data_IF_465523500471
#
_entry.id   IF_465523500471
#
_cell.length_a   1.000
_cell.length_b   1.000
_cell.length_c   1.000
_cell.angle_alpha   90.00
_cell.angle_beta   90.00
_cell.angle_gamma   90.00
#
_symmetry.space_group_name_H-M   'P 1'
#
loop_
_entity.id
_entity.type
_entity.pdbx_description
1 polymer ?
#
# COMPACT_ATOMS: atom_id res chain seq x y z
N UNK A 1 -49.64 6.51 -1.66
CA UNK A 1 -49.32 8.45 -1.89
C UNK A 1 -47.79 8.34 -0.53
N UNK A 2 -46.75 8.47 -1.36
CA UNK A 2 -45.62 8.77 -0.29
C UNK A 2 -45.67 10.23 -0.55
N UNK A 3 -45.98 11.42 0.61
CA UNK A 3 -45.62 12.52 0.38
C UNK A 3 -44.41 12.78 1.14
N UNK A 4 -43.60 13.04 -0.49
CA UNK A 4 -42.16 13.93 -0.42
C UNK A 4 -41.81 14.85 0.15
N UNK A 5 -42.00 14.86 1.49
CA UNK A 5 -41.77 16.41 2.09
C UNK A 5 -40.23 17.44 1.54
N UNK A 6 -40.51 18.25 0.54
CA UNK A 6 -39.87 19.13 0.03
C UNK A 6 -39.50 19.89 1.01
N UNK A 7 -38.91 19.05 1.83
CA UNK A 7 -37.03 19.28 2.87
C UNK A 7 -36.07 20.26 1.80
N UNK A 8 -36.16 21.56 1.52
CA UNK A 8 -34.93 21.75 0.82
C UNK A 8 -33.61 21.26 1.90
N UNK A 9 -33.12 20.07 1.45
CA UNK A 9 -32.02 19.75 2.24
C UNK A 9 -30.95 20.66 1.54
N UNK A 10 -30.54 21.78 2.25
CA UNK A 10 -29.32 22.09 1.90
C UNK A 10 -28.35 21.47 2.11
N UNK A 11 -27.76 20.87 1.03
CA UNK A 11 -26.32 19.92 1.16
C UNK A 11 -25.54 20.93 1.75
N UNK A 12 -24.86 20.17 2.49
CA UNK A 12 -24.10 21.35 3.28
C UNK A 12 -22.73 21.46 2.37
N UNK A 13 -22.63 22.77 2.10
CA UNK A 13 -22.32 23.58 1.24
C UNK A 13 -20.49 22.96 0.61
N UNK A 14 -19.79 22.30 1.88
CA UNK A 14 -18.57 22.01 2.09
C UNK A 14 -18.53 20.46 0.76
N UNK A 15 -19.31 19.87 0.33
CA UNK A 15 -18.99 19.11 -0.34
C UNK A 15 -19.86 19.36 -1.87
N UNK A 16 -19.59 20.46 -1.96
CA UNK A 16 -20.30 20.80 -3.39
C UNK A 16 -19.18 21.34 -3.97
N UNK A 17 -17.63 21.97 -3.56
CA UNK A 17 -16.94 22.18 -3.86
C UNK A 17 -16.50 21.33 -4.19
N UNK A 18 -16.09 19.82 -3.95
CA UNK A 18 -15.43 18.65 -4.57
C UNK A 18 -16.27 18.31 -5.33
N UNK A 19 -17.75 18.36 -5.05
CA UNK A 19 -18.46 17.46 -6.56
C UNK A 19 -18.33 18.76 -7.45
N UNK A 20 -18.34 20.06 -7.82
CA UNK A 20 -17.97 21.11 -8.40
C UNK A 20 -16.65 20.53 -9.24
N UNK A 21 -15.64 20.72 -8.66
CA UNK A 21 -14.30 20.06 -9.38
C UNK A 21 -13.84 19.00 -10.15
N UNK A 22 -14.97 18.04 -9.31
CA UNK A 22 -14.84 16.72 -10.38
C UNK A 22 -16.26 16.77 -11.34
N UNK A 23 -17.45 16.94 -11.23
CA UNK A 23 -18.20 18.14 -12.73
C UNK A 23 -17.73 18.63 -13.69
N UNK A 24 -16.82 19.57 -13.46
CA UNK A 24 -16.65 20.69 -14.04
C UNK A 24 -14.54 20.40 -14.32
N UNK A 25 -14.05 20.29 -13.36
CA UNK A 25 -12.81 19.69 -13.73
C UNK A 25 -12.51 18.49 -14.59
N UNK A 26 -13.06 17.57 -14.45
CA UNK A 26 -12.51 16.24 -14.72
C UNK A 26 -12.84 15.79 -16.15
N UNK A 27 -11.98 14.92 -16.72
CA UNK A 27 -12.13 14.74 -18.36
C UNK A 27 -13.04 13.77 -18.23
N UNK A 28 -14.30 13.83 -18.74
CA UNK A 28 -15.38 13.40 -19.30
C UNK A 28 -15.02 11.64 -19.30
N UNK A 29 -15.45 10.62 -19.08
CA UNK A 29 -15.04 9.33 -18.52
C UNK A 29 -13.36 8.88 -18.36
N UNK A 30 -12.51 9.97 -18.03
CA UNK A 30 -11.47 9.45 -17.12
C UNK A 30 -10.95 8.15 -16.02
N UNK A 31 -10.58 6.95 -16.56
CA UNK A 31 -10.24 6.14 -15.01
C UNK A 31 -10.46 6.62 -13.84
N UNK A 32 -11.47 6.59 -12.95
CA UNK A 32 -11.31 7.06 -11.48
C UNK A 32 -11.50 5.80 -10.40
N UNK A 33 -10.59 5.55 -9.32
CA UNK A 33 -10.26 4.80 -8.03
C UNK A 33 -10.95 5.48 -7.56
N UNK A 34 -12.34 5.05 -6.79
CA UNK A 34 -13.07 5.71 -5.37
C UNK A 34 -12.68 4.86 -4.25
N UNK A 35 -11.50 5.58 -3.05
CA UNK A 35 -12.25 5.04 -1.95
C UNK A 35 -12.97 5.99 -1.34
N UNK A 36 -13.97 5.93 -1.23
CA UNK A 36 -15.22 6.92 -1.10
C UNK A 36 -15.25 7.00 0.63
N UNK A 37 -15.89 7.76 1.23
CA UNK A 37 -16.36 7.70 3.02
C UNK A 37 -17.71 6.75 2.48
N UNK A 38 -17.90 6.26 3.89
CA UNK A 38 -19.24 5.76 3.91
C UNK A 38 -20.63 6.37 3.71
N UNK A 39 -20.43 7.93 4.16
CA UNK A 39 -21.47 8.49 3.46
C UNK A 39 -21.49 8.78 2.13
N UNK A 40 -20.21 9.33 1.08
CA UNK A 40 -20.13 9.67 -0.12
C UNK A 40 -19.21 9.77 -0.87
N UNK A 41 -19.45 9.85 -2.17
CA UNK A 41 -18.28 10.63 -3.13
C UNK A 41 -18.96 11.28 -3.65
N UNK A 42 -18.48 12.46 -4.47
CA UNK A 42 -18.15 13.62 -5.23
C UNK A 42 -18.83 12.79 -6.64
N UNK A 43 -19.41 11.50 -6.62
CA UNK A 43 -19.18 10.99 -8.02
C UNK A 43 -20.88 10.27 -8.04
N UNK A 44 -21.56 10.68 -8.74
CA UNK A 44 -23.31 10.28 -8.85
C UNK A 44 -23.28 8.46 -9.29
N UNK A 45 -22.29 7.98 -9.46
CA UNK A 45 -21.76 6.49 -9.83
C UNK A 45 -21.62 5.47 -8.54
N UNK A 46 -21.22 6.44 -7.15
CA UNK A 46 -21.27 6.15 -6.18
C UNK A 46 -22.45 5.63 -5.44
N UNK A 47 -23.57 6.99 -5.30
CA UNK A 47 -25.02 6.70 -4.94
C UNK A 47 -25.85 5.77 -5.98
N UNK A 48 -25.18 5.70 -7.37
CA UNK A 48 -25.87 4.40 -7.63
C UNK A 48 -25.40 2.91 -7.42
N UNK A 49 -24.24 2.95 -7.43
CA UNK A 49 -23.74 1.88 -6.73
C UNK A 49 -23.67 0.87 -4.71
N UNK A 50 -24.29 2.29 -4.59
CA UNK A 50 -24.63 2.15 -3.20
C UNK A 50 -26.36 1.63 -3.06
N UNK A 51 -27.36 2.34 -3.89
CA UNK A 51 -28.30 1.84 -4.39
C UNK A 51 -28.60 -0.01 -4.76
N UNK A 52 -27.70 -0.01 -5.50
CA UNK A 52 -27.12 -1.77 -6.14
C UNK A 52 -27.34 -2.75 -4.73
N UNK A 53 -27.21 -2.42 -3.57
CA UNK A 53 -27.16 -3.23 -2.79
C UNK A 53 -28.40 -3.67 -2.23
N UNK A 54 -29.11 -2.45 -2.38
CA UNK A 54 -30.79 -2.95 -1.91
C UNK A 54 -31.69 -3.58 -3.17
N UNK A 55 -31.28 -3.39 -4.50
CA UNK A 55 -32.42 -4.40 -5.20
C UNK A 55 -32.18 -5.45 -5.44
N UNK A 56 -31.52 -6.13 -4.41
CA UNK A 56 -31.41 -7.85 -4.81
C UNK A 56 -30.89 -8.00 -6.26
N UNK A 57 -30.39 -9.38 -6.00
CA UNK A 57 -28.75 -9.74 -7.07
C UNK A 57 -29.48 -9.68 -8.21
N UNK A 58 -31.01 -10.10 -8.82
CA UNK A 58 -31.44 -10.39 -10.48
C UNK A 58 -31.62 -9.18 -11.04
N UNK A 59 -32.01 -8.07 -10.33
CA UNK A 59 -32.05 -6.98 -10.61
C UNK A 59 -30.83 -6.21 -10.70
N UNK A 60 -29.99 -6.20 -9.56
CA UNK A 60 -28.10 -5.52 -9.46
C UNK A 60 -27.69 -6.23 -11.02
N UNK A 61 -27.82 -7.34 -11.15
CA UNK A 61 -27.09 -7.93 -12.66
C UNK A 61 -28.08 -7.02 -14.05
N UNK A 62 -28.90 -6.64 -13.63
CA UNK A 62 -29.32 -5.93 -14.94
C UNK A 62 -29.04 -4.85 -14.70
N UNK A 63 -28.68 -3.84 -13.88
CA UNK A 63 -28.65 -2.42 -13.76
C UNK A 63 -26.97 -2.42 -13.85
N UNK A 64 -26.30 -3.53 -13.60
CA UNK A 64 -24.77 -3.10 -13.73
C UNK A 64 -24.43 -3.35 -15.25
N UNK A 65 -25.29 -3.99 -15.89
CA UNK A 65 -25.48 -4.15 -17.75
C UNK A 65 -25.62 -2.82 -17.78
N UNK A 66 -26.71 -1.87 -17.81
CA UNK A 66 -26.60 -1.04 -17.86
C UNK A 66 -25.67 0.39 -17.45
N UNK A 67 -25.15 0.48 -16.49
CA UNK A 67 -24.61 1.26 -15.41
C UNK A 67 -23.27 1.24 -16.06
N UNK A 68 -22.68 -0.45 -16.65
CA UNK A 68 -21.29 -0.14 -16.75
C UNK A 68 -21.42 0.32 -18.25
N UNK A 69 -21.81 0.92 -19.39
CA UNK A 69 -22.48 1.68 -20.91
C UNK A 69 -22.61 3.07 -20.09
N UNK A 70 -22.36 3.44 -18.65
CA UNK A 70 -22.90 5.14 -18.56
C UNK A 70 -21.98 5.13 -17.98
N UNK A 71 -21.05 4.59 -16.75
CA UNK A 71 -19.99 4.42 -16.12
C UNK A 71 -18.51 3.58 -16.49
N UNK A 72 -18.60 3.71 -17.64
CA UNK A 72 -17.58 2.61 -18.04
C UNK A 72 -16.33 2.71 -17.27
N UNK A 73 -15.74 3.42 -16.41
CA UNK A 73 -14.47 3.41 -16.18
C UNK A 73 -14.31 4.32 -14.42
N UNK A 74 -15.37 3.76 -13.96
CA UNK A 74 -15.41 4.37 -12.24
C UNK A 74 -15.25 3.11 -11.92
N UNK A 75 -14.99 3.30 -10.51
CA UNK A 75 -14.38 1.74 -9.68
C UNK A 75 -14.27 1.60 -8.30
N UNK A 76 -15.22 1.49 -7.86
CA UNK A 76 -15.12 1.76 -6.13
C UNK A 76 -14.28 0.58 -5.66
N UNK A 77 -13.55 0.76 -4.67
CA UNK A 77 -12.73 0.51 -3.71
C UNK A 77 -13.46 -0.49 -2.26
N UNK A 78 -13.72 -1.83 -2.51
CA UNK A 78 -14.61 -2.21 -1.31
C UNK A 78 -13.54 -3.36 -0.41
N UNK A 79 -14.02 -3.03 1.01
CA UNK A 79 -13.09 -3.23 2.10
C UNK A 79 -13.56 -5.02 2.38
N UNK A 80 -14.39 -5.39 1.95
CA UNK A 80 -14.55 -7.12 1.65
C UNK A 80 -14.10 -7.94 1.59
N UNK A 81 -13.16 -7.39 0.02
CA UNK A 81 -12.44 -8.61 -0.79
C UNK A 81 -11.32 -8.09 -0.87
N UNK A 82 -11.24 -6.16 -0.51
CA UNK A 82 -9.89 -5.39 -0.84
C UNK A 82 -9.22 -5.25 -2.25
N UNK A 83 -10.35 -5.18 -3.18
CA UNK A 83 -10.43 -4.78 -4.67
C UNK A 83 -11.30 -3.41 -4.80
N UNK A 84 -10.93 -3.04 -6.11
CA UNK A 84 -11.58 -2.28 -7.16
C UNK A 84 -12.75 -2.73 -7.60
N UNK A 85 -14.21 -2.57 -7.83
CA UNK A 85 -15.02 -2.89 -7.93
C UNK A 85 -15.76 -1.66 -9.48
N UNK A 86 -16.08 -2.69 -10.34
CA UNK A 86 -16.83 -1.80 -11.49
C UNK A 86 -18.47 -3.01 -11.49
N UNK A 87 -19.40 -2.82 -11.54
CA UNK A 87 -20.61 -3.07 -11.07
C UNK A 87 -20.86 -4.56 -11.00
N UNK A 88 -20.05 -5.49 -10.20
CA UNK A 88 -19.76 -6.67 -10.23
C UNK A 88 -18.65 -7.39 -10.21
N UNK A 89 -17.84 -6.42 -11.17
CA UNK A 89 -16.43 -7.16 -11.61
C UNK A 89 -15.34 -6.70 -10.86
N UNK A 90 -14.34 -7.75 -10.39
CA UNK A 90 -13.43 -7.24 -9.26
C UNK A 90 -11.89 -6.76 -10.15
N UNK A 91 -11.19 -6.11 -9.78
CA UNK A 91 -9.80 -5.74 -10.09
C UNK A 91 -8.98 -5.58 -8.89
N UNK A 92 -7.84 -6.14 -9.06
CA UNK A 92 -6.83 -5.30 -8.26
C UNK A 92 -5.81 -4.08 -8.68
N UNK A 93 -5.41 -3.21 -7.67
CA UNK A 93 -5.14 -2.18 -7.74
C UNK A 93 -4.31 -2.11 -9.00
N UNK A 94 -3.01 -2.86 -9.23
CA UNK A 94 -2.47 -3.24 -10.07
C UNK A 94 -2.91 -3.25 -11.92
N UNK A 95 -3.91 -4.19 -11.67
CA UNK A 95 -4.31 -4.31 -12.59
C UNK A 95 -4.90 -3.26 -13.75
N UNK A 96 -5.38 -2.51 -12.60
CA UNK A 96 -6.54 -1.05 -13.49
C UNK A 96 -4.90 -0.35 -13.72
N UNK A 97 -3.75 0.39 -13.00
CA UNK A 97 -3.09 0.95 -13.50
C UNK A 97 -1.98 0.21 -14.51
N UNK A 98 -1.87 -1.45 -15.13
CA UNK A 98 -1.37 -1.31 -16.11
C UNK A 98 -2.30 -1.43 -17.58
N UNK A 99 -4.14 -1.57 -17.02
CA UNK A 99 -4.91 -1.16 -18.08
C UNK A 99 -4.85 0.40 -18.72
N UNK A 100 -4.84 1.24 -17.71
CA UNK A 100 -5.18 2.51 -17.98
C UNK A 100 -3.98 3.61 -17.82
N UNK A 101 -2.66 3.36 -17.25
CA UNK A 101 -1.24 4.24 -17.16
C UNK A 101 -1.31 4.91 -16.63
N UNK A 102 -2.64 5.74 -16.34
CA UNK A 102 -2.70 6.93 -15.30
C UNK A 102 -4.51 7.31 -15.49
N UNK A 103 -4.63 6.79 -14.06
CA UNK A 103 -5.87 6.87 -13.34
C UNK A 103 -5.88 8.33 -12.58
N UNK A 104 -7.46 8.67 -12.20
CA UNK A 104 -7.45 9.39 -11.08
C UNK A 104 -7.64 8.49 -9.79
N UNK A 105 -7.38 9.05 -9.13
CA UNK A 105 -7.31 8.51 -7.48
C UNK A 105 -8.26 9.56 -6.58
N UNK A 106 -9.80 9.22 -6.21
CA UNK A 106 -10.18 9.92 -4.95
C UNK A 106 -10.67 9.22 -3.95
N UNK A 107 -9.52 10.17 -2.93
CA UNK A 107 -9.76 9.32 -1.36
C UNK A 107 -11.49 10.15 -0.45
N UNK A 108 -11.90 9.90 -0.22
CA UNK A 108 -12.71 10.58 0.56
C UNK A 108 -12.46 9.71 2.20
N UNK A 109 -11.95 8.62 2.20
CA UNK A 109 -11.74 8.46 3.53
C UNK A 109 -10.18 7.92 3.96
N UNK A 110 -9.72 9.18 4.76
CA UNK A 110 -8.08 8.89 4.27
C UNK A 110 -7.49 7.75 5.55
N UNK A 111 -8.60 7.49 6.85
CA UNK A 111 -8.11 6.26 7.48
C UNK A 111 -8.32 5.00 6.84
N UNK A 112 -9.23 4.45 5.48
CA UNK A 112 -9.13 3.68 4.56
C UNK A 112 -8.56 3.65 3.38
N UNK A 113 -7.30 4.74 3.25
CA UNK A 113 -6.21 4.76 2.69
C UNK A 113 -5.22 4.66 3.28
N UNK A 114 -4.66 4.97 4.32
CA UNK A 114 -3.72 4.30 5.07
C UNK A 114 -3.92 2.78 5.61
N UNK A 115 -4.82 2.42 5.37
CA UNK A 115 -5.14 0.74 5.35
C UNK A 115 -4.65 0.32 4.46
N UNK A 116 -4.84 0.96 3.06
CA UNK A 116 -4.32 0.64 1.81
C UNK A 116 -3.08 0.66 1.69
N UNK A 117 -1.93 1.22 2.11
CA UNK A 117 -0.99 1.93 2.46
C UNK A 117 0.33 0.19 1.93
N UNK A 118 0.33 -0.64 2.10
CA UNK A 118 0.56 -1.73 1.61
C UNK A 118 0.55 -2.13 0.03
N UNK A 119 -0.60 -1.31 -0.35
CA UNK A 119 -0.99 -1.60 -1.42
C UNK A 119 -0.99 -0.38 -2.52
N UNK A 120 -1.35 0.52 -2.04
CA UNK A 120 -0.54 1.93 -2.74
C UNK A 120 0.90 2.49 -2.65
N UNK A 121 1.38 1.81 -1.87
CA UNK A 121 2.71 2.61 -1.61
C UNK A 121 3.57 1.60 -1.30
N UNK A 122 3.27 0.39 -1.04
CA UNK A 122 4.43 -0.47 -1.14
C UNK A 122 5.24 -0.45 -1.86
N UNK A 123 6.81 -1.04 -1.57
CA UNK A 123 8.26 -0.83 -2.50
C UNK A 123 8.35 -0.64 -3.85
N UNK A 124 7.10 -1.88 -4.73
CA UNK A 124 7.03 -1.65 -5.81
C UNK A 124 6.33 -0.90 -7.27
N UNK A 125 5.13 -0.42 -6.06
CA UNK A 125 4.37 0.58 -6.03
C UNK A 125 5.63 1.93 -6.21
N UNK A 126 6.08 2.50 -5.24
CA UNK A 126 7.03 3.41 -5.24
C UNK A 126 7.99 3.56 -6.81
N UNK A 127 8.10 2.14 -6.98
CA UNK A 127 9.43 2.04 -8.07
C UNK A 127 8.47 2.54 -9.42
N UNK A 128 7.25 1.76 -9.35
CA UNK A 128 6.21 1.46 -10.97
C UNK A 128 5.28 2.42 -10.59
N UNK A 129 4.87 3.40 -9.98
CA UNK A 129 3.44 4.66 -9.56
C UNK A 129 4.28 5.99 -9.34
N UNK A 130 3.29 6.69 -9.67
CA UNK A 130 3.66 8.06 -9.21
C UNK A 130 2.52 9.08 -8.59
N UNK A 131 2.44 8.76 -7.50
CA UNK A 131 0.91 9.87 -7.23
C UNK A 131 1.68 11.30 -7.27
N UNK A 132 -0.03 12.04 -7.80
CA UNK A 132 0.64 13.67 -7.58
C UNK A 132 -0.46 14.38 -7.46
N UNK A 133 -0.67 14.67 -6.53
CA UNK A 133 -1.91 15.65 -5.49
C UNK A 133 -2.43 16.52 -6.37
N UNK A 134 -3.38 16.50 -7.27
CA UNK A 134 -4.36 17.40 -7.71
C UNK A 134 -4.91 18.59 -6.91
N UNK A 135 -5.57 17.86 -5.89
CA UNK A 135 -6.44 18.98 -4.89
C UNK A 135 -6.70 18.00 -3.60
N UNK A 136 -6.66 19.06 -2.46
CA UNK A 136 -6.94 18.40 -1.23
C UNK A 136 -8.28 19.57 -0.91
N UNK A 137 -9.10 18.82 -0.56
CA UNK A 137 -10.62 19.86 0.53
C UNK A 137 -10.41 19.29 2.12
N UNK A 138 -9.42 20.43 2.51
CA UNK A 138 -9.30 19.86 4.31
C UNK A 138 -10.81 19.49 4.87
N UNK A 139 -11.77 20.46 4.51
CA UNK A 139 -12.98 20.65 5.60
C UNK A 139 -14.00 18.91 5.33
N UNK A 140 -13.40 18.34 4.19
CA UNK A 140 -14.16 16.85 3.80
C UNK A 140 -13.36 16.21 3.92
N UNK A 141 -11.70 16.38 4.11
CA UNK A 141 -10.74 15.28 4.23
C UNK A 141 -10.44 14.36 2.87
N UNK A 142 -11.34 15.39 1.69
CA UNK A 142 -11.04 14.49 0.63
C UNK A 142 -9.93 15.19 -0.14
N UNK A 143 -9.19 13.91 -0.92
CA UNK A 143 -7.83 14.44 -1.78
C UNK A 143 -7.96 13.86 -2.95
N UNK A 144 -7.74 14.40 -3.95
CA UNK A 144 -7.80 13.64 -5.68
C UNK A 144 -6.33 13.59 -5.75
N UNK A 145 -6.07 12.74 -6.53
CA UNK A 145 -4.58 12.51 -6.93
C UNK A 145 -4.73 12.52 -8.38
N UNK A 146 -3.42 12.36 -9.23
CA UNK A 146 -3.30 11.43 -10.22
C UNK A 146 -2.09 10.18 -10.00
N UNK A 147 -2.57 9.33 -10.51
CA UNK A 147 -1.58 8.07 -10.51
C UNK A 147 -1.37 7.68 -11.99
N UNK A 148 -0.12 7.50 -12.13
CA UNK A 148 0.53 7.46 -13.46
C UNK A 148 1.74 5.81 -13.20
N UNK A 149 1.44 5.05 -13.94
CA UNK A 149 1.92 3.79 -14.41
C UNK A 149 3.35 3.89 -15.27
N UNK A 150 4.14 3.41 -14.80
CA UNK A 150 5.28 3.29 -15.62
C UNK A 150 5.64 1.64 -15.87
N UNK A 151 5.11 0.91 -16.72
CA UNK A 151 5.27 -0.12 -17.32
C UNK A 151 6.47 -0.63 -17.45
N UNK A 152 7.59 0.40 -17.60
CA UNK A 152 8.92 -0.15 -18.20
C UNK A 152 9.68 -0.29 -16.66
N UNK A 153 9.58 0.40 -15.73
CA UNK A 153 9.90 -0.21 -14.44
C UNK A 153 9.18 -0.66 -13.09
N UNK A 154 7.95 -1.27 -13.61
CA UNK A 154 7.16 -2.27 -12.88
C UNK A 154 7.48 -3.91 -13.46
N UNK A 155 8.08 -3.70 -14.99
CA UNK A 155 9.07 -5.14 -15.42
C UNK A 155 10.34 -5.02 -15.34
N UNK A 156 11.03 -3.77 -15.11
CA UNK A 156 12.95 -4.16 -15.18
C UNK A 156 12.70 -4.64 -13.49
N UNK A 157 13.86 -5.37 -13.35
CA UNK A 157 15.03 -6.07 -12.04
C UNK A 157 15.10 -4.12 -11.57
N UNK A 158 15.07 -4.34 -10.00
CA UNK A 158 15.69 -3.17 -9.36
C UNK A 158 16.25 -3.72 -8.15
N UNK A 159 17.45 -2.57 -7.64
CA UNK A 159 18.18 -2.62 -6.57
C UNK A 159 17.93 -1.58 -5.77
N UNK A 160 17.28 -1.84 -4.41
CA UNK A 160 17.03 -0.75 -3.24
C UNK A 160 17.68 -0.97 -1.92
N UNK A 161 18.61 -0.18 -1.47
CA UNK A 161 20.05 -0.36 -0.23
C UNK A 161 19.28 0.60 1.12
N UNK A 162 19.03 0.22 2.11
CA UNK A 162 18.77 1.05 3.56
C UNK A 162 19.79 0.96 4.37
N UNK A 163 20.84 1.58 4.81
CA UNK A 163 21.40 1.87 5.92
C UNK A 163 21.18 2.55 7.29
N UNK A 164 19.41 2.62 7.47
CA UNK A 164 19.14 3.15 8.61
C UNK A 164 19.73 4.50 9.10
N UNK A 165 20.28 5.30 8.19
CA UNK A 165 20.83 6.76 8.67
C UNK A 165 19.85 7.68 8.17
N UNK A 166 18.96 7.78 7.03
CA UNK A 166 17.75 8.98 6.54
C UNK A 166 16.66 8.64 7.71
N UNK A 167 16.16 9.57 7.90
CA UNK A 167 14.44 9.43 8.57
C UNK A 167 13.68 10.73 7.32
N UNK A 168 12.59 10.38 7.01
CA UNK A 168 11.37 11.14 6.55
C UNK A 168 11.48 12.49 7.86
N UNK A 169 10.61 13.46 7.61
CA UNK A 169 10.29 14.90 8.20
C UNK A 169 9.78 14.45 9.39
N UNK A 170 8.65 13.54 9.65
CA UNK A 170 8.06 13.18 10.87
C UNK A 170 8.84 12.08 11.55
N UNK A 171 9.99 11.50 11.48
CA UNK A 171 10.57 10.31 11.59
C UNK A 171 10.23 8.86 11.89
N UNK A 172 9.35 8.89 11.45
CA UNK A 172 8.35 7.54 11.20
C UNK A 172 8.59 6.50 10.13
N UNK A 173 9.25 7.25 9.42
CA UNK A 173 9.82 6.66 7.92
C UNK A 173 11.30 6.83 7.71
N UNK A 174 12.01 5.73 7.30
CA UNK A 174 13.45 5.49 7.07
C UNK A 174 13.53 5.71 5.61
N UNK A 175 14.09 6.66 4.98
CA UNK A 175 14.32 7.37 3.66
C UNK A 175 15.92 6.56 3.06
N UNK A 176 15.94 6.29 1.51
CA UNK A 176 16.88 5.84 0.96
C UNK A 176 17.37 6.87 -0.07
N UNK A 177 18.63 6.83 -0.67
CA UNK A 177 19.43 7.87 -1.59
C UNK A 177 18.39 8.36 -3.13
N UNK A 178 17.22 7.46 -3.18
CA UNK A 178 16.44 7.35 -3.90
C UNK A 178 15.03 7.46 -3.70
N UNK A 179 14.94 8.33 -2.28
CA UNK A 179 13.64 8.86 -1.78
C UNK A 179 12.15 7.68 -1.33
N UNK A 180 13.03 6.39 -1.60
CA UNK A 180 12.21 5.51 -1.32
C UNK A 180 11.73 5.40 0.18
N UNK A 181 10.64 5.23 0.88
CA UNK A 181 10.49 4.61 2.36
C UNK A 181 10.36 3.70 2.90
N UNK A 182 9.98 3.24 3.69
CA UNK A 182 10.16 1.94 4.74
C UNK A 182 9.93 2.29 6.01
N UNK A 183 9.28 1.33 6.73
CA UNK A 183 8.50 1.93 8.01
C UNK A 183 9.33 1.65 8.87
N UNK A 184 8.73 2.04 10.41
CA UNK A 184 9.95 1.84 12.07
C UNK A 184 10.88 2.62 11.73
N UNK A 185 10.63 3.76 11.50
CA UNK A 185 12.16 5.05 11.56
C UNK A 185 12.28 5.32 12.82
N UNK A 186 11.18 5.15 13.99
CA UNK A 186 11.18 5.28 15.07
C UNK A 186 12.16 4.24 16.21
N UNK A 187 12.72 3.50 15.44
CA UNK A 187 13.74 2.38 15.74
C UNK A 187 15.29 2.70 15.42
N UNK A 188 15.47 4.18 15.05
CA UNK A 188 16.84 4.26 14.53
C UNK A 188 17.86 4.48 16.10
N UNK A 189 19.09 3.89 16.40
CA UNK A 189 20.22 3.97 17.54
C UNK A 189 21.24 4.62 16.94
N UNK A 190 21.88 5.09 17.70
CA UNK A 190 23.50 5.33 17.28
C UNK A 190 24.14 4.31 18.23
N UNK A 191 23.73 3.23 19.12
CA UNK A 191 24.53 2.65 19.86
C UNK A 191 25.44 1.71 18.97
N UNK A 192 25.30 0.88 17.95
CA UNK A 192 26.06 0.06 17.01
C UNK A 192 25.14 0.64 15.85
N UNK A 193 26.26 0.32 14.95
CA UNK A 193 26.28 0.72 13.63
C UNK A 193 26.84 -0.51 12.73
N UNK A 194 26.66 -1.27 11.93
CA UNK A 194 27.21 -1.72 10.91
C UNK A 194 28.16 -0.91 9.54
N UNK A 195 27.53 0.44 8.95
CA UNK A 195 27.91 1.26 8.22
C UNK A 195 27.61 2.80 9.43
N UNK A 196 27.81 3.63 8.63
CA UNK A 196 27.68 5.06 9.04
C UNK A 196 27.78 5.10 10.78
N UNK A 197 26.40 5.76 11.29
CA UNK A 197 26.91 6.29 12.16
C UNK A 197 24.77 5.94 13.39
N UNK A 198 24.65 4.77 12.35
CA UNK A 198 23.22 4.65 12.94
C UNK A 198 23.04 3.46 12.47
N UNK A 199 21.94 2.50 13.25
CA UNK A 199 21.56 1.11 12.89
C UNK A 199 19.62 1.21 13.30
N UNK A 200 19.34 0.20 13.43
CA UNK A 200 18.25 -0.51 14.24
C UNK A 200 18.06 -0.88 15.52
N UNK A 201 17.34 -0.49 16.32
CA UNK A 201 17.50 -1.26 17.91
C UNK A 201 16.37 -1.94 17.90
N UNK A 202 16.15 -3.05 18.48
CA UNK A 202 14.79 -3.51 18.49
C UNK A 202 15.08 -4.02 19.84
N UNK A 203 13.91 -3.71 20.57
CA UNK A 203 13.22 -4.51 22.13
C UNK A 203 12.53 -5.10 22.04
N UNK A 204 11.91 -5.61 23.55
CA UNK A 204 10.63 -6.29 23.98
C UNK A 204 9.34 -5.51 23.49
N UNK A 205 9.57 -4.04 23.99
CA UNK A 205 8.83 -3.06 23.68
C UNK A 205 8.71 -2.24 22.02
N UNK A 206 9.63 -2.30 21.56
CA UNK A 206 9.57 -2.01 19.83
C UNK A 206 10.43 -3.37 19.21
N UNK A 207 9.50 -4.74 18.98
CA UNK A 207 10.60 -5.60 18.34
C UNK A 207 10.15 -5.58 17.38
N UNK A 208 9.93 -4.42 16.32
CA UNK A 208 9.95 -4.49 14.80
C UNK A 208 10.55 -3.54 13.92
N UNK A 209 11.43 -3.48 13.13
CA UNK A 209 12.45 -3.01 12.51
C UNK A 209 12.19 -2.68 11.29
N UNK A 210 12.96 -2.22 10.62
CA UNK A 210 12.95 -2.21 8.87
C UNK A 210 11.51 -2.57 8.46
N UNK A 211 10.40 -1.85 7.89
CA UNK A 211 9.52 -3.04 7.31
C UNK A 211 8.72 -2.30 6.11
N UNK A 212 8.41 -2.93 5.15
CA UNK A 212 7.87 -2.87 3.84
C UNK A 212 7.14 -3.79 3.03
N UNK A 213 6.56 -3.26 2.29
CA UNK A 213 5.47 -4.69 1.81
C UNK A 213 5.91 -4.72 0.41
N UNK A 214 5.67 -5.54 -1.03
CA UNK A 214 5.55 -5.60 -2.00
C UNK A 214 4.63 -5.94 -2.12
N UNK A 215 3.56 -4.82 -3.19
CA UNK A 215 2.31 -4.55 -2.84
C UNK A 215 1.47 -5.96 -4.09
N UNK A 216 0.85 -6.66 -4.16
CA UNK A 216 0.05 -7.28 -4.74
C UNK A 216 1.02 -8.36 -6.04
N UNK A 217 1.91 -8.83 -5.54
CA UNK A 217 3.14 -9.59 -6.21
C UNK A 217 2.79 -10.35 -6.88
N UNK A 218 3.60 -10.55 -7.73
CA UNK A 218 3.32 -11.61 -9.20
C UNK A 218 3.64 -13.42 -8.92
N UNK A 219 3.22 -14.42 -8.72
CA UNK A 219 3.19 -15.82 -9.11
C UNK A 219 4.95 -15.52 -9.83
N UNK A 220 5.74 -16.35 -9.21
CA UNK A 220 7.21 -16.42 -9.80
C UNK A 220 8.05 -15.28 -10.00
N UNK A 221 7.25 -13.78 -9.45
CA UNK A 221 8.38 -12.84 -8.99
C UNK A 221 9.48 -13.59 -8.09
N UNK A 222 10.59 -12.86 -8.62
CA UNK A 222 11.98 -13.57 -8.08
C UNK A 222 12.67 -12.96 -7.13
N UNK A 223 12.54 -12.35 -5.55
CA UNK A 223 13.47 -11.67 -4.89
C UNK A 223 14.58 -11.95 -3.99
N UNK A 224 15.05 -11.40 -3.72
CA UNK A 224 16.59 -11.30 -2.58
C UNK A 224 16.64 -10.30 -2.15
N UNK A 225 16.35 -10.56 -0.42
CA UNK A 225 17.12 -9.92 0.66
C UNK A 225 18.16 -9.90 1.37
N UNK A 226 18.70 -9.08 1.68
CA UNK A 226 19.95 -8.90 2.98
C UNK A 226 19.80 -8.36 3.62
N UNK A 227 20.34 -8.77 5.16
CA UNK A 227 20.61 -7.25 6.25
C UNK A 227 21.71 -8.04 6.50
N UNK A 228 22.28 -6.94 7.68
CA UNK A 228 23.15 -7.79 8.70
C UNK A 228 22.52 -7.31 9.79
N UNK A 229 22.91 -8.63 10.87
CA UNK A 229 22.25 -8.56 12.26
C UNK A 229 23.81 -8.34 13.35
N UNK A 230 23.61 -7.86 13.76
CA UNK A 230 24.61 -7.55 15.00
C UNK A 230 24.48 -9.01 15.70
N UNK A 231 25.66 -9.49 15.84
CA UNK A 231 25.98 -10.71 17.06
C UNK A 231 26.55 -10.72 18.63
N UNK A 232 25.01 -10.52 18.73
CA UNK A 232 25.03 -10.58 20.61
C UNK A 232 24.00 -11.38 21.37
N UNK A 233 24.41 -13.00 20.55
CA UNK A 233 23.97 -14.77 21.18
C UNK A 233 22.44 -14.03 20.98
N UNK A 234 21.85 -13.34 20.37
CA UNK A 234 20.26 -13.31 20.40
C UNK A 234 20.04 -14.06 18.71
N UNK A 235 19.52 -15.59 19.49
CA UNK A 235 18.84 -16.13 18.24
C UNK A 235 17.36 -16.40 17.95
N UNK A 236 16.97 -15.25 18.93
CA UNK A 236 15.45 -15.34 18.78
C UNK A 236 15.19 -14.03 17.87
N UNK A 237 16.12 -13.87 17.29
CA UNK A 237 15.69 -12.46 15.84
C UNK A 237 16.34 -12.22 14.64
N UNK A 238 15.39 -11.69 13.70
CA UNK A 238 15.89 -12.13 12.67
C UNK A 238 15.17 -11.43 11.27
N UNK A 239 15.12 -12.19 10.26
CA UNK A 239 14.10 -11.38 8.91
C UNK A 239 12.87 -12.19 8.69
N UNK A 240 11.79 -11.36 9.05
CA UNK A 240 10.04 -12.46 8.42
C UNK A 240 9.34 -11.76 7.08
N UNK A 241 9.49 -12.82 6.67
CA UNK A 241 9.34 -12.75 5.03
C UNK A 241 7.22 -13.18 5.15
N UNK A 242 6.39 -12.43 4.91
CA UNK A 242 5.18 -13.14 5.17
C UNK A 242 3.93 -12.64 4.14
N UNK A 243 3.51 -13.23 3.70
CA UNK A 243 1.95 -12.85 3.07
C UNK A 243 0.80 -11.68 3.87
N UNK A 244 0.03 -10.77 3.63
CA UNK A 244 -1.09 -10.52 4.34
C UNK A 244 -1.67 -11.58 4.90
N UNK A 245 -1.96 -12.44 4.46
CA UNK A 245 -2.61 -14.18 5.20
C UNK A 245 -1.50 -14.97 5.18
N UNK A 246 -0.84 -14.97 6.04
CA UNK A 246 0.25 -15.59 6.94
C UNK A 246 0.03 -17.37 6.31
N UNK A 247 -1.00 -17.99 6.53
CA UNK A 247 -1.35 -19.44 6.40
C UNK A 247 -0.73 -19.36 4.44
N UNK A 248 -0.68 -18.36 3.72
CA UNK A 248 -0.16 -18.76 2.55
C UNK A 248 1.37 -18.88 1.86
N UNK A 249 2.02 -17.82 2.96
CA UNK A 249 3.30 -17.85 3.34
C UNK A 249 3.50 -16.83 4.31
N UNK A 250 4.88 -17.89 4.77
CA UNK A 250 5.25 -17.24 5.73
C UNK A 250 7.06 -18.04 6.19
N UNK A 251 8.09 -17.01 6.01
CA UNK A 251 9.05 -17.68 6.78
C UNK A 251 9.86 -16.63 8.02
N UNK A 252 10.34 -17.13 8.66
CA UNK A 252 11.48 -16.46 9.81
C UNK A 252 12.73 -17.09 9.52
N UNK A 253 13.16 -16.23 9.20
CA UNK A 253 15.38 -16.62 8.67
C UNK A 253 15.98 -15.82 9.92
N UNK A 254 17.08 -16.34 10.80
CA UNK A 254 17.58 -16.46 11.72
C UNK A 254 18.92 -16.82 11.06
N UNK A 255 19.37 -17.53 10.34
CA UNK A 255 20.64 -18.45 9.85
C UNK A 255 21.31 -17.62 9.29
N UNK A 256 22.83 -16.89 9.45
CA UNK A 256 23.54 -15.91 8.51
C UNK A 256 24.23 -17.02 7.59
N UNK A 257 24.40 -16.46 6.34
CA UNK A 257 24.98 -16.69 5.36
C UNK A 257 26.55 -16.61 5.43
N UNK A 258 27.23 -15.45 5.71
CA UNK A 258 28.46 -14.95 6.05
C UNK A 258 28.23 -14.26 7.48
N UNK A 259 29.68 -13.59 8.18
CA UNK A 259 30.04 -13.07 9.50
C UNK A 259 31.04 -11.99 9.01
N UNK A 260 30.90 -10.46 9.04
CA UNK A 260 31.76 -10.05 9.27
C UNK A 260 31.86 -9.12 10.65
N UNK A 261 32.90 -9.57 11.08
CA UNK A 261 33.74 -8.86 12.81
C UNK A 261 32.66 -9.46 13.73
N UNK A 262 31.72 -8.27 14.01
CA UNK A 262 30.04 -9.20 15.39
C UNK A 262 29.22 -9.23 14.26
N UNK A 263 28.85 -9.21 13.10
CA UNK A 263 27.58 -8.27 12.39
C UNK A 263 27.40 -9.73 11.17
N UNK A 264 26.16 -10.25 11.67
CA UNK A 264 25.98 -11.34 10.42
C UNK A 264 24.77 -11.18 9.35
N UNK A 265 25.43 -11.73 8.16
CA UNK A 265 24.82 -11.11 6.88
C UNK A 265 23.72 -12.55 7.06
N UNK A 266 21.86 -11.85 7.26
CA UNK A 266 21.32 -12.88 6.75
C UNK A 266 21.10 -12.77 5.67
N UNK A 267 20.67 -14.05 4.48
CA UNK A 267 20.12 -13.43 3.19
C UNK A 267 18.95 -14.63 2.98
N UNK A 268 17.92 -13.99 2.22
CA UNK A 268 16.84 -14.71 1.90
C UNK A 268 16.35 -14.73 0.09
N UNK A 269 16.43 -15.26 -0.54
CA UNK A 269 16.21 -15.63 -2.07
C UNK A 269 14.75 -16.35 -1.96
N UNK A 270 14.40 -15.75 -2.82
CA UNK A 270 12.59 -16.72 -2.96
C UNK A 270 12.36 -16.16 -3.98
N UNK A 271 11.59 -17.27 -4.37
CA UNK A 271 10.47 -16.67 -5.88
C UNK A 271 8.81 -17.33 -5.07
N UNK A 272 7.95 -16.01 -5.26
CA UNK A 272 6.53 -15.88 -5.01
C UNK A 272 5.90 -17.18 -5.33
N UNK A 273 5.30 -17.89 -4.64
CA UNK A 273 4.41 -19.19 -4.58
C UNK A 273 3.00 -18.40 -5.25
N UNK A 274 2.55 -19.40 -6.05
CA UNK A 274 0.34 -19.56 -6.99
C UNK A 274 0.07 -19.01 -5.82
N UNK A 275 0.14 -19.53 -4.69
CA UNK A 275 -0.84 -18.91 -3.34
C UNK A 275 -0.71 -17.43 -2.75
N UNK A 276 0.36 -16.66 -3.05
CA UNK A 276 0.91 -15.71 -2.53
C UNK A 276 0.34 -14.41 -4.18
N UNK A 277 0.11 -15.16 -4.98
CA UNK A 277 -0.58 -13.97 -5.87
C UNK A 277 -1.18 -13.15 -6.08
N UNK A 278 -1.60 -11.93 -6.11
CA UNK A 278 -2.17 -10.82 -5.86
C UNK A 278 -2.15 -10.25 -4.80
N UNK A 279 -1.55 -11.01 -3.66
CA UNK A 279 -1.16 -10.64 -2.10
C UNK A 279 -0.04 -9.45 -2.12
N UNK A 280 -0.23 -8.95 -0.39
CA UNK A 280 0.80 -8.08 -0.64
C UNK A 280 1.90 -8.89 -0.09
N UNK A 281 3.34 -8.85 0.18
CA UNK A 281 4.17 -9.12 1.04
C UNK A 281 4.62 -8.36 1.88
N UNK A 282 4.71 -8.82 3.09
CA UNK A 282 5.29 -8.09 4.33
C UNK A 282 6.57 -8.40 4.72
N UNK A 283 7.78 -7.41 4.54
CA UNK A 283 9.30 -8.03 5.18
C UNK A 283 9.57 -6.89 6.33
N UNK A 284 9.99 -7.82 6.97
CA UNK A 284 10.23 -6.74 8.50
C UNK A 284 11.60 -7.52 9.27
N UNK A 285 12.34 -7.03 10.10
CA UNK A 285 12.98 -7.42 11.39
C UNK A 285 12.52 -7.58 12.29
N UNK A 286 12.84 -8.68 13.11
CA UNK A 286 12.06 -8.80 14.12
C UNK A 286 12.73 -9.14 15.39
N UNK A 287 12.79 -8.56 16.32
CA UNK A 287 13.23 -9.24 17.49
C UNK A 287 12.10 -9.78 18.47
N UNK A 288 12.12 -11.62 18.62
CA UNK A 288 11.36 -12.16 19.67
C UNK A 288 11.97 -12.09 21.00
N UNK A 289 12.97 -11.83 21.32
CA UNK A 289 13.70 -11.97 22.73
C UNK A 289 13.20 -11.20 23.98
N UNK A 290 12.92 -11.32 24.79
CA UNK A 290 12.54 -10.51 25.69
C UNK A 290 13.19 -9.63 26.60
N UNK A 291 14.83 -10.07 26.61
CA UNK A 291 16.16 -9.68 27.80
C UNK A 291 16.82 -8.98 26.24
N UNK A 292 17.17 -9.56 25.26
CA UNK A 292 17.69 -9.28 24.24
C UNK A 292 17.72 -8.15 23.22
N UNK A 293 18.35 -6.89 23.08
CA UNK A 293 18.18 -6.21 22.31
C UNK A 293 18.52 -6.79 20.77
N UNK A 294 17.93 -6.38 19.83
CA UNK A 294 18.54 -7.15 18.31
C UNK A 294 19.09 -5.75 17.56
N UNK A 295 19.80 -5.87 17.06
CA UNK A 295 20.25 -4.88 16.08
C UNK A 295 20.41 -5.21 14.43
N UNK A 296 20.15 -4.25 13.81
CA UNK A 296 20.03 -4.47 11.93
C UNK A 296 20.25 -3.71 11.07
N UNK A 297 21.12 -3.86 10.41
CA UNK A 297 21.37 -2.98 9.08
C UNK A 297 21.69 -2.98 8.43
N UNK A 298 21.94 -2.12 6.88
CA UNK A 298 22.22 -2.02 5.45
C UNK A 298 21.40 -3.30 4.89
N UNK A 299 20.55 -2.90 4.56
CA UNK A 299 18.83 -3.61 4.23
C UNK A 299 19.14 -3.45 2.93
N UNK A 300 19.05 -4.78 1.91
CA UNK A 300 19.22 -4.99 0.35
C UNK A 300 18.02 -5.78 0.47
N UNK A 301 17.38 -5.26 -0.91
CA UNK A 301 16.63 -5.42 -1.72
C UNK A 301 16.34 -5.72 -3.26
N UNK A 302 16.06 -6.92 -3.87
CA UNK A 302 16.74 -6.77 -5.16
C UNK A 302 15.51 -7.56 -5.67
N UNK A 303 15.25 -6.95 -7.09
CA UNK A 303 14.48 -8.02 -7.71
C UNK A 303 14.32 -8.36 -8.95
N UNK A 304 14.65 -9.36 -9.59
CA UNK A 304 15.17 -9.57 -10.92
C UNK A 304 14.48 -9.74 -11.92
#
# INVERSE_FOLDING_TARGET
MFHFHKEKVNRKEKYLNTKNFIETGMKKNQPSLLIADYYGAPYKAYGLFYGMAWCGHKMGEKYAVELIKHYPNIYFYHGWNNQFNQWGTSFSFIDLLKRYNKVVHFVGDPEKENDLVSKLHGLNRQVDSKFEKIVAFPETRETVYEVTYDSTKGKNPFKLYFDGENLDSSKMLFINRESFKIGNGNTQSSELSKSGSNSIKLTKENPYGFTFYLSEVNKNDHYKISIYKYNNKNHNSGLVVAANDVTKYYKFITESSQTENHWQKIEFDFIVPDAAHLQDIKIYCWNNDSILSAYFDDLSIEKF
#
